data_IF_823669184489
#
_entry.id   IF_823669184489
#
_cell.length_a   1.000
_cell.length_b   1.000
_cell.length_c   1.000
_cell.angle_alpha   90.00
_cell.angle_beta   90.00
_cell.angle_gamma   90.00
#
_symmetry.space_group_name_H-M   'P 1'
#
loop_
_entity.id
_entity.type
_entity.pdbx_description
1 polymer ?
#
# COMPACT_ATOMS: atom_id res chain seq x y z
N UNK A 1 29.21 -55.33 -11.36
CA UNK A 1 29.10 -54.24 -11.83
C UNK A 1 27.66 -53.53 -10.88
N UNK A 2 27.82 -53.95 -9.43
CA UNK A 2 27.06 -53.43 -8.45
C UNK A 2 27.23 -52.09 -7.44
N UNK A 3 28.82 -52.19 -7.52
CA UNK A 3 29.75 -51.39 -6.42
C UNK A 3 29.72 -50.03 -6.73
N UNK A 4 29.60 -49.84 -8.10
CA UNK A 4 29.72 -48.14 -8.55
C UNK A 4 29.07 -47.20 -8.31
N UNK A 5 27.16 -47.86 -8.36
CA UNK A 5 26.09 -47.05 -8.29
C UNK A 5 25.80 -46.38 -7.27
N UNK A 6 26.45 -46.58 -5.83
CA UNK A 6 26.26 -46.19 -4.55
C UNK A 6 26.88 -45.27 -4.74
N UNK A 7 27.86 -45.14 -5.23
CA UNK A 7 29.01 -43.81 -4.83
C UNK A 7 28.54 -42.73 -5.26
N UNK A 8 27.71 -42.64 -6.53
CA UNK A 8 27.58 -41.16 -6.95
C UNK A 8 26.31 -40.27 -6.26
N UNK A 9 25.16 -41.35 -5.46
CA UNK A 9 23.90 -40.73 -4.86
C UNK A 9 24.47 -40.37 -3.62
N UNK A 10 25.81 -40.44 -2.93
CA UNK A 10 25.90 -40.06 -1.78
C UNK A 10 26.76 -38.28 -1.58
N UNK A 11 27.22 -38.03 -3.06
CA UNK A 11 28.03 -36.42 -3.51
C UNK A 11 26.85 -35.85 -3.78
N UNK A 12 25.74 -36.42 -4.13
CA UNK A 12 24.70 -35.50 -4.46
C UNK A 12 24.01 -35.09 -3.04
N UNK A 13 23.70 -35.11 -2.37
CA UNK A 13 23.35 -35.07 -0.76
C UNK A 13 24.43 -34.37 0.05
N UNK A 14 25.05 -34.69 0.01
CA UNK A 14 26.09 -33.80 0.49
C UNK A 14 26.45 -32.15 0.06
N UNK A 15 26.28 -32.24 -0.94
CA UNK A 15 26.11 -30.45 -1.67
C UNK A 15 24.97 -29.99 -1.41
N UNK A 16 23.78 -30.03 -1.51
CA UNK A 16 23.00 -29.61 -1.57
C UNK A 16 22.89 -29.18 0.12
N UNK A 17 23.47 -29.84 1.16
CA UNK A 17 23.20 -29.76 2.45
C UNK A 17 24.40 -28.33 2.68
N UNK A 18 25.44 -28.28 2.28
CA UNK A 18 26.49 -27.18 2.12
C UNK A 18 25.63 -26.10 1.66
N UNK A 19 24.93 -25.90 0.86
CA UNK A 19 24.49 -25.10 0.01
C UNK A 19 23.59 -24.14 0.95
N UNK A 20 22.84 -24.89 1.39
CA UNK A 20 21.47 -24.63 2.43
C UNK A 20 22.22 -24.08 3.70
N UNK A 21 23.46 -24.46 4.58
CA UNK A 21 24.06 -24.18 5.45
C UNK A 21 24.73 -22.65 4.76
N UNK A 22 25.11 -22.21 3.85
CA UNK A 22 25.77 -21.24 3.15
C UNK A 22 24.78 -20.19 2.96
N UNK A 23 23.80 -20.60 2.42
CA UNK A 23 22.23 -19.88 2.54
C UNK A 23 21.71 -19.04 3.47
N UNK A 24 21.88 -19.59 4.59
CA UNK A 24 21.25 -19.61 6.01
C UNK A 24 22.43 -18.32 6.75
N UNK A 25 24.27 -18.44 6.53
CA UNK A 25 24.52 -17.52 6.75
C UNK A 25 25.04 -16.10 6.45
N UNK A 26 24.61 -16.17 4.76
CA UNK A 26 24.83 -14.90 4.65
C UNK A 26 23.26 -14.99 4.32
N UNK A 27 22.39 -15.50 4.95
CA UNK A 27 20.77 -14.53 5.40
C UNK A 27 21.18 -14.02 6.42
N UNK A 28 21.89 -14.22 7.70
CA UNK A 28 21.86 -13.46 8.52
C UNK A 28 22.77 -12.40 8.81
N UNK A 29 23.94 -12.48 7.75
CA UNK A 29 24.69 -11.38 7.23
C UNK A 29 23.84 -10.62 7.09
N UNK A 30 22.98 -10.63 6.15
CA UNK A 30 22.33 -10.08 5.09
C UNK A 30 21.24 -8.61 6.39
N UNK A 31 20.44 -9.76 7.51
CA UNK A 31 19.98 -9.18 8.38
C UNK A 31 20.72 -8.25 9.44
N UNK A 32 22.01 -8.99 9.35
CA UNK A 32 22.96 -8.01 10.65
C UNK A 32 23.08 -6.13 9.56
N UNK A 33 23.54 -6.61 8.50
CA UNK A 33 23.57 -5.73 7.37
C UNK A 33 22.45 -4.55 7.38
N UNK A 34 21.47 -4.83 7.32
CA UNK A 34 20.42 -4.36 7.12
C UNK A 34 20.13 -3.47 8.61
N UNK A 35 19.99 -4.16 9.13
CA UNK A 35 19.92 -3.82 10.88
C UNK A 35 20.95 -2.12 10.99
N UNK A 36 22.07 -2.56 11.08
CA UNK A 36 22.96 -1.44 10.01
C UNK A 36 22.57 -0.15 9.19
N UNK A 37 22.00 -0.35 9.04
CA UNK A 37 21.48 0.47 7.68
C UNK A 37 22.43 0.85 6.33
N UNK A 38 23.39 -1.09 6.41
CA UNK A 38 24.39 -1.01 5.16
C UNK A 38 23.07 -1.75 3.75
N UNK A 39 22.02 -0.79 3.77
CA UNK A 39 21.01 -1.99 2.41
C UNK A 39 22.14 -2.64 1.29
N UNK A 40 22.68 -1.40 0.79
CA UNK A 40 23.43 -2.33 -0.11
C UNK A 40 23.93 -3.49 -0.13
N UNK A 41 25.12 -3.64 0.75
CA UNK A 41 25.68 -5.10 1.30
C UNK A 41 23.92 -5.97 1.82
N UNK A 42 23.34 -5.28 2.52
CA UNK A 42 22.02 -6.14 2.82
C UNK A 42 21.51 -7.07 1.23
N UNK A 43 21.74 -6.03 0.46
CA UNK A 43 20.90 -6.57 -0.66
C UNK A 43 21.69 -7.86 -1.38
N UNK A 44 23.11 -7.79 -1.55
CA UNK A 44 24.19 -8.65 -1.90
C UNK A 44 24.37 -9.93 -1.11
N UNK A 45 24.26 -9.87 0.29
CA UNK A 45 23.74 -11.33 0.95
C UNK A 45 22.86 -11.54 1.22
N UNK A 46 21.53 -11.07 0.46
CA UNK A 46 20.31 -11.83 0.32
C UNK A 46 19.88 -12.10 -0.91
N UNK A 47 20.65 -11.39 -2.07
CA UNK A 47 20.79 -12.54 -3.41
C UNK A 47 21.65 -13.47 -3.23
N UNK A 48 22.94 -13.10 -2.62
CA UNK A 48 23.79 -14.42 -2.31
C UNK A 48 22.79 -15.80 -1.75
N UNK A 49 22.06 -15.30 -0.67
CA UNK A 49 21.84 -16.82 0.14
C UNK A 49 20.41 -16.84 -0.44
N UNK A 50 19.55 -16.24 -1.52
CA UNK A 50 18.63 -16.96 -2.27
C UNK A 50 19.29 -17.57 -3.31
N UNK A 51 20.56 -17.18 -3.67
CA UNK A 51 21.13 -17.96 -4.50
C UNK A 51 21.41 -19.71 -4.56
N UNK A 52 22.03 -19.63 -3.20
CA UNK A 52 22.46 -20.79 -2.52
C UNK A 52 21.02 -21.80 -2.41
N UNK A 53 19.69 -21.13 -2.01
CA UNK A 53 18.83 -21.97 -1.37
C UNK A 53 17.78 -20.58 -2.08
N UNK A 54 17.12 -21.31 -3.38
CA UNK A 54 16.21 -20.80 -4.05
C UNK A 54 14.66 -20.64 -2.98
N UNK A 55 14.57 -21.95 -2.32
CA UNK A 55 13.51 -22.40 -1.36
C UNK A 55 13.59 -21.38 -0.01
N UNK A 56 14.42 -20.35 0.17
CA UNK A 56 14.55 -19.95 1.42
C UNK A 56 13.65 -18.42 1.32
N UNK A 57 12.21 -18.73 1.08
CA UNK A 57 11.28 -17.63 1.06
C UNK A 57 11.73 -16.48 1.66
N UNK A 58 12.57 -16.59 3.05
CA UNK A 58 12.96 -15.66 4.20
C UNK A 58 13.89 -14.62 3.10
N UNK A 59 14.79 -15.27 2.81
CA UNK A 59 15.72 -14.58 1.91
C UNK A 59 15.23 -13.62 0.96
N UNK A 60 14.09 -14.26 -0.22
CA UNK A 60 13.24 -13.56 -0.46
C UNK A 60 12.61 -12.35 -0.24
N UNK A 61 12.42 -12.41 0.75
CA UNK A 61 11.28 -11.61 1.54
C UNK A 61 12.07 -10.35 2.34
N UNK A 62 13.30 -10.65 2.58
CA UNK A 62 14.15 -9.78 3.20
C UNK A 62 14.97 -9.05 1.68
N UNK A 63 15.08 -9.72 0.95
CA UNK A 63 15.63 -8.83 -0.37
C UNK A 63 14.52 -7.95 -0.94
N UNK A 64 13.33 -8.12 -1.10
CA UNK A 64 12.35 -7.58 -1.23
C UNK A 64 12.38 -6.60 -0.57
N UNK A 65 12.48 -6.94 0.79
CA UNK A 65 11.65 -5.71 1.52
C UNK A 65 13.25 -4.21 1.94
N UNK A 66 14.57 -5.27 2.03
CA UNK A 66 15.81 -4.41 1.57
C UNK A 66 15.88 -3.50 0.25
N UNK A 67 14.85 -3.47 -1.14
CA UNK A 67 14.71 -2.97 -2.43
C UNK A 67 13.74 -2.39 -1.78
N UNK A 68 12.28 -2.31 -1.04
CA UNK A 68 11.82 -1.18 -1.01
C UNK A 68 12.09 -0.38 0.23
N UNK A 69 13.21 -0.31 1.23
CA UNK A 69 13.50 0.71 2.08
C UNK A 69 14.40 1.68 1.30
N UNK A 70 15.04 1.01 0.14
CA UNK A 70 15.73 1.97 -0.65
C UNK A 70 14.97 3.19 -1.37
N UNK A 71 13.32 2.54 -1.84
CA UNK A 71 12.78 3.55 -2.95
C UNK A 71 12.51 4.83 -1.61
N UNK A 72 12.81 5.66 -2.24
CA UNK A 72 12.43 7.22 -1.95
C UNK A 72 10.80 7.29 -2.52
N UNK A 73 9.87 7.73 -2.48
CA UNK A 73 8.66 7.94 -2.87
C UNK A 73 8.59 9.45 -3.31
N UNK A 74 8.23 9.36 -4.56
CA UNK A 74 8.52 10.86 -5.48
C UNK A 74 9.49 11.13 -6.06
N UNK A 75 10.77 10.99 -5.31
CA UNK A 75 12.10 10.59 -6.41
C UNK A 75 12.38 10.35 -7.46
N UNK A 76 12.62 11.10 -8.62
CA UNK A 76 12.55 10.96 -10.34
C UNK A 76 13.20 9.97 -10.68
N UNK A 77 14.18 10.13 -9.82
CA UNK A 77 15.49 9.30 -10.60
C UNK A 77 15.62 7.79 -11.48
N UNK A 78 16.01 7.32 -12.17
CA UNK A 78 16.10 5.98 -13.03
C UNK A 78 16.33 4.57 -11.90
N UNK A 79 17.58 5.20 -11.17
CA UNK A 79 17.61 4.42 -9.49
C UNK A 79 17.06 4.26 -8.81
N UNK A 80 16.27 5.12 -8.34
CA UNK A 80 14.92 4.91 -7.56
C UNK A 80 14.31 4.18 -8.13
N UNK A 81 13.37 4.23 -9.19
CA UNK A 81 12.29 3.94 -10.20
C UNK A 81 13.15 2.36 -9.96
N UNK A 82 13.97 1.95 -10.38
CA UNK A 82 14.50 0.32 -10.16
C UNK A 82 14.48 0.14 -9.12
N UNK A 83 14.41 0.73 -7.67
CA UNK A 83 14.41 -0.55 -6.52
C UNK A 83 13.44 -0.72 -6.39
N UNK A 84 11.84 0.50 -6.75
CA UNK A 84 10.55 0.10 -6.58
C UNK A 84 9.94 -1.27 -7.74
N UNK A 85 10.73 -0.93 -8.74
CA UNK A 85 10.46 -2.11 -9.57
C UNK A 85 11.08 -3.97 -9.02
N UNK A 86 12.37 -3.64 -8.73
CA UNK A 86 13.14 -4.96 -7.75
C UNK A 86 12.32 -5.26 -6.58
N UNK A 87 11.59 -4.16 -6.18
CA UNK A 87 10.99 -4.61 -4.76
C UNK A 87 9.52 -5.64 -4.95
N UNK A 88 9.06 -5.21 -5.92
CA UNK A 88 7.71 -5.57 -6.52
C UNK A 88 8.08 -6.88 -7.01
N UNK A 89 8.93 -7.19 -7.94
CA UNK A 89 9.59 -8.16 -8.88
C UNK A 89 9.83 -9.67 -7.75
N UNK A 90 10.84 -9.27 -6.61
CA UNK A 90 10.99 -10.09 -5.55
C UNK A 90 9.90 -10.31 -4.69
N UNK A 91 9.08 -9.47 -4.41
CA UNK A 91 7.78 -9.73 -3.50
C UNK A 91 6.19 -11.35 -4.59
N UNK A 92 6.55 -10.78 -5.74
CA UNK A 92 6.31 -11.17 -6.76
C UNK A 92 7.14 -12.69 -6.52
N UNK A 93 7.87 -12.59 -6.64
CA UNK A 93 8.46 -14.02 -7.24
C UNK A 93 7.91 -15.38 -5.23
N UNK A 94 8.16 -14.04 -4.49
CA UNK A 94 7.60 -15.14 -3.35
C UNK A 94 5.90 -15.68 -3.13
N UNK A 95 5.33 -14.94 -3.92
CA UNK A 95 4.07 -14.97 -4.30
C UNK A 95 4.16 -16.33 -5.49
N UNK A 96 5.45 -16.62 -6.23
CA UNK A 96 5.09 -17.75 -7.00
C UNK A 96 4.76 -19.00 -5.97
N UNK A 97 5.80 -19.07 -5.14
CA UNK A 97 5.92 -20.27 -3.82
C UNK A 97 4.80 -20.44 -2.67
N UNK A 98 4.13 -19.10 -2.51
CA UNK A 98 3.12 -18.60 -1.79
C UNK A 98 2.14 -18.00 -1.93
N UNK A 99 1.33 -18.10 -2.86
CA UNK A 99 0.22 -17.39 -3.31
C UNK A 99 -0.21 -16.28 -2.13
N UNK A 100 -0.62 -16.35 -0.93
CA UNK A 100 -1.38 -16.17 -0.14
C UNK A 100 -0.09 -15.68 1.37
N UNK A 101 0.99 -15.43 0.66
CA UNK A 101 1.72 -14.94 1.64
C UNK A 101 1.44 -13.11 1.75
N UNK A 102 0.86 -13.15 2.77
CA UNK A 102 0.38 -11.28 3.52
C UNK A 102 1.83 -10.61 3.57
N UNK A 103 2.53 -10.69 3.41
CA UNK A 103 3.89 -9.51 3.92
C UNK A 103 4.32 -9.85 2.13
N UNK A 104 4.37 -10.38 1.81
CA UNK A 104 4.46 -9.73 0.12
C UNK A 104 3.34 -9.63 -0.58
N UNK A 105 2.24 -9.69 -0.45
CA UNK A 105 0.88 -8.83 -0.63
C UNK A 105 1.13 -7.41 -0.08
N UNK A 106 0.77 -7.38 0.97
CA UNK A 106 1.01 -5.78 1.30
C UNK A 106 2.61 -5.56 1.04
N UNK A 107 3.36 -5.96 0.91
CA UNK A 107 5.04 -5.51 -0.06
C UNK A 107 4.62 -4.59 -0.98
N UNK A 108 3.77 -5.28 -1.81
CA UNK A 108 3.66 -4.81 -3.47
C UNK A 108 2.62 -4.12 -3.39
N UNK A 109 1.30 -3.87 -2.48
CA UNK A 109 0.40 -2.95 -2.43
C UNK A 109 1.41 -1.68 -1.87
N UNK A 110 1.89 -1.41 -0.92
CA UNK A 110 2.25 -0.27 -0.21
C UNK A 110 3.75 -0.12 -1.50
N UNK A 111 4.30 -0.74 -2.42
CA UNK A 111 4.92 -0.05 -3.09
C UNK A 111 4.49 0.55 -4.35
N UNK A 112 3.51 -0.45 -4.50
CA UNK A 112 2.92 -0.07 -5.98
C UNK A 112 2.04 2.06 -5.45
N UNK A 113 1.21 1.29 -4.56
CA UNK A 113 0.71 2.92 -4.03
C UNK A 113 1.60 4.04 -4.15
N UNK A 114 3.34 4.11 -3.66
CA UNK A 114 4.04 4.83 -3.52
C UNK A 114 4.94 5.24 -5.36
N UNK A 115 5.01 4.28 -5.72
CA UNK A 115 5.23 4.26 -6.97
C UNK A 115 3.99 4.92 -7.85
N UNK A 116 2.61 4.86 -7.64
CA UNK A 116 1.97 5.53 -8.07
C UNK A 116 1.74 7.05 -8.18
N UNK A 117 2.18 7.65 -7.53
CA UNK A 117 2.07 9.08 -7.16
C UNK A 117 3.37 10.11 -8.18
N UNK A 118 3.98 9.62 -8.57
CA UNK A 118 5.35 9.82 -9.63
C UNK A 118 6.03 9.37 -9.99
N UNK A 119 6.24 9.09 -11.45
CA UNK A 119 4.55 9.81 -12.13
C UNK A 119 3.18 9.31 -12.00
N UNK A 120 2.48 10.30 -12.03
CA UNK A 120 0.94 9.21 -11.94
C UNK A 120 0.33 8.18 -12.63
N UNK A 121 0.36 7.39 -12.18
CA UNK A 121 -0.20 5.91 -12.77
C UNK A 121 -1.65 5.76 -12.03
N UNK A 122 -2.55 6.03 -12.27
CA UNK A 122 -4.00 5.19 -12.42
C UNK A 122 -3.87 4.02 -12.24
N UNK A 123 -3.19 2.87 -13.52
CA UNK A 123 -2.98 1.56 -13.12
C UNK A 123 -2.79 1.61 -12.02
N UNK A 124 -1.20 1.82 -11.50
CA UNK A 124 -0.35 1.43 -10.40
C UNK A 124 -1.62 1.36 -8.89
N UNK A 125 -2.44 2.45 -8.71
CA UNK A 125 -3.08 2.81 -7.77
C UNK A 125 -4.57 1.59 -8.00
N UNK A 126 -4.44 0.80 -9.17
CA UNK A 126 -6.17 0.16 -8.85
C UNK A 126 -5.24 -1.19 -8.91
N UNK A 127 -4.48 -1.54 -9.37
CA UNK A 127 -3.12 -2.40 -8.86
C UNK A 127 -2.68 -2.95 -7.79
N UNK A 128 -2.27 -1.80 -6.88
CA UNK A 128 -1.95 -1.77 -5.51
C UNK A 128 -3.40 -1.99 -4.77
N UNK A 129 -4.44 -1.45 -5.22
CA UNK A 129 -6.29 -2.02 -4.83
C UNK A 129 -6.38 -3.14 -4.91
N UNK A 130 -5.94 -3.90 -5.39
CA UNK A 130 -6.29 -5.11 -6.00
C UNK A 130 -5.55 -6.17 -5.13
N UNK A 131 -4.31 -6.21 -4.42
CA UNK A 131 -3.37 -6.51 -3.28
C UNK A 131 -3.68 -5.89 -2.23
N UNK A 132 -4.49 -5.10 -1.80
CA UNK A 132 -5.04 -4.87 -0.14
C UNK A 132 -6.46 -5.59 -0.34
N UNK A 133 -7.47 -5.54 -2.09
CA UNK A 133 -8.40 -6.77 -1.68
C UNK A 133 -8.33 -7.95 -1.38
N UNK A 134 -6.99 -7.99 -2.17
CA UNK A 134 -6.74 -9.95 -2.09
C UNK A 134 -6.60 -10.29 0.12
N UNK A 135 -5.76 -9.13 0.26
CA UNK A 135 -5.07 -9.22 1.95
C UNK A 135 -7.09 -9.37 2.51
N UNK A 136 -7.91 -8.46 2.23
CA UNK A 136 -8.96 -8.43 2.88
C UNK A 136 -9.57 -10.09 2.50
N UNK A 137 -9.82 -10.59 1.45
CA UNK A 137 -10.32 -12.15 0.84
C UNK A 137 -9.64 -12.97 2.23
N UNK A 138 -8.16 -12.91 2.52
CA UNK A 138 -7.41 -13.52 2.96
C UNK A 138 -7.41 -13.83 4.55
N UNK A 139 -7.92 -12.64 4.92
CA UNK A 139 -7.81 -11.92 6.24
C UNK A 139 -8.86 -10.84 6.91
N UNK A 140 -10.08 -11.15 6.73
CA UNK A 140 -11.25 -10.02 6.34
C UNK A 140 -11.57 -9.36 8.07
N UNK A 141 -10.54 -10.34 9.02
CA UNK A 141 -10.57 -9.02 10.57
C UNK A 141 -9.59 -8.72 10.48
N UNK A 142 -8.80 -8.19 9.61
CA UNK A 142 -7.47 -7.19 9.81
C UNK A 142 -7.95 -5.40 9.10
N UNK A 143 -7.98 -4.92 9.66
CA UNK A 143 -8.36 -3.53 9.71
C UNK A 143 -7.45 -2.32 8.17
N UNK A 144 -6.51 -3.23 9.01
CA UNK A 144 -5.02 -2.47 7.84
C UNK A 144 -5.80 -2.04 6.33
N UNK A 145 -5.68 -3.47 5.57
CA UNK A 145 -6.32 -3.74 4.17
C UNK A 145 -7.32 -2.81 3.78
N UNK A 146 -8.32 -2.85 4.66
CA UNK A 146 -9.23 -1.59 4.51
C UNK A 146 -9.20 0.23 4.56
N UNK A 147 -8.27 -0.22 5.26
CA UNK A 147 -7.98 1.34 5.44
C UNK A 147 -6.81 1.88 4.33
N UNK A 148 -6.45 1.04 3.57
CA UNK A 148 -5.61 1.39 2.66
C UNK A 148 -6.79 1.50 1.35
N UNK A 149 -7.29 0.36 1.31
CA UNK A 149 -8.56 0.69 0.17
C UNK A 149 -8.90 2.22 0.37
N UNK A 150 -9.43 2.73 1.49
CA UNK A 150 -9.93 3.83 1.47
C UNK A 150 -9.34 4.88 0.83
N UNK A 151 -7.88 4.54 1.75
CA UNK A 151 -6.56 5.40 0.73
C UNK A 151 -6.69 6.04 -0.43
N UNK A 152 -6.63 4.70 -1.00
CA UNK A 152 -6.35 4.65 -2.56
C UNK A 152 -7.93 5.58 -3.38
N UNK A 153 -8.56 4.98 -2.94
CA UNK A 153 -10.15 5.33 -2.95
C UNK A 153 -10.34 7.30 -2.92
N UNK A 154 -9.94 7.63 -1.57
CA UNK A 154 -9.55 9.04 -1.59
C UNK A 154 -8.76 9.81 -2.20
N UNK A 155 -7.19 8.90 -3.09
CA UNK A 155 -6.47 9.56 -3.44
C UNK A 155 -7.08 9.91 -5.05
N UNK A 156 -7.50 9.11 -5.35
CA UNK A 156 -8.25 8.85 -6.92
C UNK A 156 -9.65 9.79 -7.57
N UNK A 157 -10.42 9.70 -6.22
CA UNK A 157 -11.87 10.66 -6.11
C UNK A 157 -10.91 12.31 -5.99
N UNK A 158 -10.39 12.49 -5.21
CA UNK A 158 -9.51 13.73 -4.94
C UNK A 158 -8.85 14.03 -5.94
N UNK A 159 -8.00 13.42 -6.92
CA UNK A 159 -7.64 14.43 -8.14
C UNK A 159 -8.58 14.20 -9.59
N UNK A 160 -9.64 13.28 -9.44
CA UNK A 160 -11.05 13.55 -10.44
C UNK A 160 -11.51 14.86 -9.92
N UNK A 161 -11.74 15.17 -8.56
CA UNK A 161 -12.17 16.28 -8.33
C UNK A 161 -11.46 17.94 -8.37
N UNK A 162 -10.28 17.67 -8.06
CA UNK A 162 -9.33 18.76 -8.89
C UNK A 162 -9.32 18.85 -10.39
N UNK A 163 -9.71 17.80 -11.41
CA UNK A 163 -9.52 17.84 -12.85
C UNK A 163 -10.84 18.22 -13.13
N UNK A 164 -12.11 17.62 -12.35
CA UNK A 164 -13.32 18.02 -12.88
C UNK A 164 -13.75 20.02 -12.27
N UNK A 165 -12.98 20.32 -11.05
CA UNK A 165 -12.99 21.53 -11.07
C UNK A 165 -12.11 22.37 -11.71
N UNK A 166 -10.77 22.11 -11.76
CA UNK A 166 -9.87 23.00 -13.30
C UNK A 166 -10.12 22.97 -14.46
N UNK A 167 -11.57 21.81 -15.30
CA UNK A 167 -11.93 22.18 -16.49
C UNK A 167 -12.95 22.78 -16.02
N UNK A 168 -13.83 22.85 -15.24
CA UNK A 168 -14.75 24.01 -15.14
C UNK A 168 -14.37 25.64 -14.82
N UNK A 169 -13.46 25.71 -14.20
CA UNK A 169 -12.94 27.04 -13.99
C UNK A 169 -12.46 27.71 -15.44
N UNK A 170 -12.04 26.54 -16.37
CA UNK A 170 -11.47 27.15 -17.99
C UNK A 170 -12.50 27.22 -18.88
N UNK A 171 -13.47 26.78 -18.24
CA UNK A 171 -14.48 26.88 -19.55
C UNK A 171 -15.64 28.05 -18.97
N UNK A 172 -15.40 28.21 -17.53
CA UNK A 172 -16.49 29.58 -16.91
C UNK A 172 -14.99 30.98 -16.63
N UNK A 173 -14.18 31.29 -17.01
CA UNK A 173 -13.38 32.43 -16.75
C UNK A 173 -14.10 33.70 -16.38
N UNK A 174 -13.22 34.21 -14.73
CA UNK A 174 -14.63 35.11 -14.35
C UNK A 174 -15.50 34.53 -13.04
N UNK A 175 -16.10 33.38 -13.15
CA UNK A 175 -16.78 32.81 -12.36
C UNK A 175 -15.69 32.21 -11.29
N UNK A 176 -16.26 32.72 -10.10
CA UNK A 176 -15.12 31.63 -8.61
C UNK A 176 -15.65 30.52 -8.98
N UNK A 177 -15.04 29.80 -8.20
CA UNK A 177 -15.63 28.35 -7.66
C UNK A 177 -14.16 27.96 -6.95
N UNK A 178 -14.52 27.78 -5.60
CA UNK A 178 -13.32 27.56 -4.40
C UNK A 178 -13.47 26.01 -4.14
N UNK A 179 -12.48 25.40 -3.62
CA UNK A 179 -12.33 24.10 -3.42
C UNK A 179 -13.26 23.95 -2.56
N UNK A 180 -13.92 24.50 -1.61
CA UNK A 180 -14.85 23.85 -0.45
C UNK A 180 -16.64 24.28 -1.10
N UNK A 181 -16.46 25.37 -2.23
CA UNK A 181 -17.78 25.49 -2.83
C UNK A 181 -18.61 23.84 -3.40
N UNK A 182 -20.16 23.51 -3.09
CA UNK A 182 -20.21 22.26 -3.90
C UNK A 182 -19.89 22.21 -5.78
N UNK A 183 -19.47 21.06 -6.20
CA UNK A 183 -19.62 20.38 -7.63
C UNK A 183 -20.97 21.20 -8.37
N UNK A 184 -20.38 21.95 -9.39
CA UNK A 184 -21.48 22.90 -10.27
C UNK A 184 -22.29 21.52 -10.76
N UNK A 185 -23.35 21.96 -11.25
CA UNK A 185 -24.31 20.60 -11.63
C UNK A 185 -23.99 20.51 -12.52
N UNK A 186 -23.54 21.07 -14.14
CA UNK A 186 -22.81 20.42 -15.32
C UNK A 186 -21.46 19.33 -15.16
N UNK A 187 -21.11 19.45 -13.91
CA UNK A 187 -19.79 18.59 -13.85
C UNK A 187 -20.24 17.56 -13.02
N UNK A 188 -20.59 17.77 -11.87
CA UNK A 188 -21.34 16.90 -10.62
C UNK A 188 -21.57 15.57 -11.44
N UNK A 189 -22.59 15.58 -12.37
CA UNK A 189 -23.50 14.17 -13.21
C UNK A 189 -22.35 13.46 -13.46
N UNK A 190 -21.49 14.07 -14.34
CA UNK A 190 -19.80 13.36 -14.73
C UNK A 190 -19.42 12.82 -13.80
N UNK A 191 -19.29 13.72 -12.75
CA UNK A 191 -18.00 13.33 -11.69
C UNK A 191 -18.96 11.92 -10.68
N UNK A 192 -20.11 12.13 -10.46
CA UNK A 192 -20.73 10.78 -9.49
C UNK A 192 -20.54 9.75 -10.46
N UNK A 193 -21.16 9.57 -11.90
CA UNK A 193 -21.22 8.79 -12.92
C UNK A 193 -19.48 7.94 -12.85
N UNK A 194 -18.72 8.39 -13.12
CA UNK A 194 -17.28 8.15 -13.16
C UNK A 194 -16.29 7.65 -11.82
N UNK A 195 -16.73 8.07 -10.21
CA UNK A 195 -16.33 8.13 -9.28
C UNK A 195 -17.18 7.61 -7.89
N UNK A 196 -18.59 7.75 -7.87
CA UNK A 196 -19.09 7.84 -7.15
C UNK A 196 -18.92 6.89 -6.38
N UNK A 197 -19.49 5.52 -7.48
CA UNK A 197 -19.23 3.65 -6.57
C UNK A 197 -17.72 3.87 -5.86
N UNK A 198 -16.64 4.17 -6.56
CA UNK A 198 -15.42 3.59 -5.69
C UNK A 198 -15.45 5.19 -4.60
N UNK A 199 -16.07 6.18 -4.18
CA UNK A 199 -16.06 6.74 -3.19
C UNK A 199 -16.88 6.51 -1.85
N UNK A 200 -18.19 5.88 -2.42
CA UNK A 200 -18.90 4.81 -1.46
C UNK A 200 -18.33 3.79 -0.81
N UNK A 201 -17.47 2.91 -2.07
CA UNK A 201 -16.76 1.54 -1.32
C UNK A 201 -15.79 1.54 -0.39
N UNK A 202 -14.78 2.80 -0.45
CA UNK A 202 -13.63 3.87 0.00
C UNK A 202 -14.20 3.85 1.45
N UNK A 203 -15.55 4.64 1.73
CA UNK A 203 -16.47 4.96 2.77
C UNK A 203 -16.33 3.79 3.54
N UNK A 204 -17.26 2.71 2.91
CA UNK A 204 -17.54 1.56 3.75
C UNK A 204 -16.34 0.84 4.05
N UNK A 205 -14.99 0.83 3.39
CA UNK A 205 -13.77 -0.10 3.84
C UNK A 205 -13.19 1.05 4.87
N UNK A 206 -13.34 2.40 5.03
CA UNK A 206 -12.99 3.08 6.32
C UNK A 206 -13.62 3.15 7.62
N UNK A 207 -15.11 2.75 6.86
CA UNK A 207 -15.89 2.14 8.50
C UNK A 207 -15.64 1.14 8.77
N UNK A 208 -14.96 -0.23 8.04
CA UNK A 208 -15.15 -1.56 8.25
C UNK A 208 -13.90 -1.35 9.21
N UNK A 209 -12.92 -0.81 8.65
CA UNK A 209 -11.64 -0.69 9.79
C UNK A 209 -11.95 0.16 10.95
N UNK A 210 -12.63 0.44 11.02
CA UNK A 210 -13.29 1.68 12.38
C UNK A 210 -14.17 0.71 13.37
N UNK A 211 -14.58 -0.25 12.54
CA UNK A 211 -15.68 -1.35 13.10
C UNK A 211 -14.58 -1.85 14.14
N UNK A 212 -13.44 -2.93 13.19
CA UNK A 212 -12.25 -3.42 13.82
C UNK A 212 -11.38 -3.08 14.81
N UNK A 213 -11.01 -1.60 14.45
CA UNK A 213 -9.73 -1.10 15.27
C UNK A 213 -10.86 0.81 15.43
N UNK A 214 -11.75 0.58 16.69
CA UNK A 214 -12.23 1.88 17.10
C UNK A 214 -11.53 3.02 17.39
N UNK A 215 -9.97 2.82 17.51
CA UNK A 215 -9.26 4.01 17.26
C UNK A 215 -7.96 4.07 16.14
N UNK A 216 -8.66 3.78 15.26
CA UNK A 216 -8.05 3.82 14.19
C UNK A 216 -8.14 5.29 13.62
N UNK A 217 -7.02 6.41 14.42
CA UNK A 217 -7.38 8.10 14.17
C UNK A 217 -6.73 7.93 12.37
N UNK A 218 -5.93 7.17 12.14
CA UNK A 218 -5.62 7.86 10.83
C UNK A 218 -6.61 7.22 9.62
N UNK A 219 -7.68 6.04 9.85
CA UNK A 219 -8.72 5.89 9.27
C UNK A 219 -10.17 6.56 9.18
N UNK A 220 -9.99 7.27 10.34
CA UNK A 220 -11.24 8.67 10.57
C UNK A 220 -10.76 9.86 9.61
N UNK A 221 -9.31 9.84 9.48
CA UNK A 221 -9.06 11.38 9.19
C UNK A 221 -9.20 10.99 7.11
N UNK A 222 -8.63 9.50 6.91
CA UNK A 222 -9.44 9.37 5.67
C UNK A 222 -11.13 9.10 5.27
N UNK A 223 -11.75 8.89 6.28
CA UNK A 223 -12.87 8.75 6.14
C UNK A 223 -13.90 10.45 6.09
N UNK A 224 -13.45 11.04 7.02
CA UNK A 224 -13.59 12.62 7.26
C UNK A 224 -13.13 13.18 5.78
N UNK A 225 -12.16 12.96 4.94
CA UNK A 225 -12.01 12.99 3.47
C UNK A 225 -12.81 12.84 2.10
N UNK A 226 -13.10 11.54 2.90
CA UNK A 226 -13.87 10.90 1.66
C UNK A 226 -15.50 11.71 1.80
N UNK A 227 -15.72 11.60 3.17
CA UNK A 227 -17.22 11.85 3.28
C UNK A 227 -17.65 13.35 2.55
N UNK A 228 -16.23 14.29 2.53
CA UNK A 228 -16.47 15.28 2.32
C UNK A 228 -16.14 15.90 0.47
N UNK A 229 -15.66 14.49 -0.37
CA UNK A 229 -16.16 14.33 -1.65
C UNK A 229 -17.57 14.11 -1.90
N UNK A 230 -18.11 12.52 -1.19
CA UNK A 230 -19.36 12.61 -0.86
C UNK A 230 -20.52 13.69 -1.01
N UNK A 231 -20.01 14.92 -0.15
CA UNK A 231 -20.63 15.58 -0.06
C UNK A 231 -20.59 16.95 -1.06
N UNK A 232 -19.74 16.94 -2.41
CA UNK A 232 -19.59 17.28 -3.82
C UNK A 232 -20.43 17.03 -4.58
N UNK A 233 -21.28 15.54 -4.11
CA UNK A 233 -21.88 14.51 -5.33
C UNK A 233 -23.42 14.76 -4.83
N UNK A 234 -23.96 15.33 -3.20
CA UNK A 234 -25.59 15.89 -2.64
C UNK A 234 -25.67 16.36 -3.84
N UNK A 235 -26.89 16.43 -3.99
CA UNK A 235 -27.85 17.17 -4.96
C UNK A 235 -28.69 18.12 -3.91
N UNK A 236 -28.82 18.28 -2.91
CA UNK A 236 -29.50 19.25 -1.80
C UNK A 236 -28.49 19.68 -1.17
N UNK A 237 -28.34 20.78 -0.31
CA UNK A 237 -27.45 21.77 0.47
C UNK A 237 -27.69 20.67 1.83
N UNK A 238 -29.29 20.44 2.32
CA UNK A 238 -28.95 19.79 3.63
C UNK A 238 -28.23 18.67 3.62
N UNK A 239 -28.26 17.79 2.40
CA UNK A 239 -27.85 16.55 2.26
C UNK A 239 -26.16 16.70 2.68
N UNK A 240 -25.75 17.60 1.93
CA UNK A 240 -24.52 18.47 1.85
C UNK A 240 -23.82 18.58 3.17
N UNK A 241 -24.89 19.49 3.96
CA UNK A 241 -24.60 19.54 5.24
C UNK A 241 -24.24 18.42 6.40
N UNK A 242 -25.25 17.95 6.28
CA UNK A 242 -25.60 16.44 6.95
C UNK A 242 -23.91 15.55 6.30
N UNK A 243 -23.42 15.44 5.38
CA UNK A 243 -22.51 15.34 5.17
C UNK A 243 -21.07 15.54 5.53
N UNK A 244 -21.19 16.92 5.50
CA UNK A 244 -19.82 17.48 6.27
C UNK A 244 -19.35 17.58 7.65
N UNK A 245 -20.98 17.91 8.36
CA UNK A 245 -20.79 17.92 9.70
C UNK A 245 -20.67 16.40 10.12
N UNK A 246 -20.66 15.34 9.64
CA UNK A 246 -20.10 13.82 9.80
C UNK A 246 -18.84 13.83 9.51
N UNK A 247 -18.23 14.34 8.26
CA UNK A 247 -16.47 14.08 8.26
C UNK A 247 -15.97 15.86 9.34
N UNK A 248 -16.69 16.49 9.83
CA UNK A 248 -15.96 17.15 10.69
C UNK A 248 -16.56 16.74 12.43
N UNK A 249 -17.21 15.39 12.91
CA UNK A 249 -17.59 14.70 13.45
C UNK A 249 -16.34 13.56 13.97
N UNK A 250 -16.19 13.36 12.62
CA UNK A 250 -14.22 12.47 12.60
C UNK A 250 -12.96 12.97 12.66
N UNK A 251 -13.22 14.32 12.25
CA UNK A 251 -12.01 15.11 12.68
C UNK A 251 -11.98 15.18 14.13
N UNK A 252 -12.88 15.36 14.89
CA UNK A 252 -12.60 15.82 16.22
C UNK A 252 -12.49 14.61 16.98
N UNK A 253 -12.93 13.52 16.50
CA UNK A 253 -12.69 12.22 17.14
C UNK A 253 -11.32 11.68 16.91
N UNK A 254 -11.02 11.87 15.85
CA UNK A 254 -9.28 11.35 15.81
C UNK A 254 -8.17 12.40 16.10
N UNK A 255 -8.60 13.71 16.62
CA UNK A 255 -8.17 14.43 17.63
C UNK A 255 -7.91 13.93 18.99
N UNK A 256 -9.01 13.59 19.10
CA UNK A 256 -9.33 12.98 20.84
C UNK A 256 -8.59 11.73 20.79
N UNK A 257 -8.13 10.86 19.97
CA UNK A 257 -8.05 9.77 19.66
C UNK A 257 -6.11 10.21 19.73
N UNK A 258 -5.67 11.02 19.02
CA UNK A 258 -4.28 11.41 18.65
C UNK A 258 -4.13 11.52 20.28
N UNK A 259 -4.82 12.77 20.90
CA UNK A 259 -4.22 13.50 22.03
C UNK A 259 -4.25 12.28 23.28
N UNK A 260 -5.16 11.30 23.06
CA UNK A 260 -5.10 10.60 24.43
C UNK A 260 -3.64 9.06 24.05
N UNK A 261 -3.49 9.12 22.71
CA UNK A 261 -1.93 8.12 22.67
C UNK A 261 -0.87 8.86 23.01
N UNK A 262 -0.76 10.25 22.75
CA UNK A 262 0.67 10.82 23.00
C UNK A 262 0.80 11.16 24.94
N UNK A 263 -0.75 11.01 25.27
CA UNK A 263 -0.55 11.71 26.92
C UNK A 263 -0.53 10.11 27.65
N UNK A 264 -0.59 8.64 26.87
CA UNK A 264 -0.32 7.25 27.26
C UNK A 264 0.46 6.39 26.48
N UNK A 265 1.47 7.27 26.52
CA UNK A 265 2.79 6.58 25.29
C UNK A 265 2.79 5.02 25.81
N UNK A 266 2.85 3.78 24.79
CA UNK A 266 3.05 3.05 25.22
C UNK A 266 4.42 2.33 26.08
N UNK A 267 3.91 1.54 27.12
CA UNK A 267 4.68 1.27 28.10
C UNK A 267 5.97 0.40 27.40
N UNK A 268 7.50 0.76 27.47
CA UNK A 268 8.26 0.14 26.68
C UNK A 268 8.53 -1.71 26.50
#
# INVERSE_FOLDING_TARGET
MALFAVAMIAVGFGASGCAKLKARDELNKGVAAYRDGKYDAAIEFFKDAKDNDPTLTNAQLYLATAYATQYIPGAPSPENIRMGEAAVKQFQEVLQGDPNDISAIDGIGSILFNMAGTPYSREKFDESKSYHMKHIALKPEDPEPYYWVGVIDWTLSYRANLEARGTWRLAHPGKPLKDDDPLPADVRETYIKDNGTMIDEGITDLRKALELRPDYDDAMAYLNLLLRRKADEAATPDERASLLKQADDYVEKAKEIKQKKMETPAKP
#
